data_IF_597133241641
#
_entry.id   IF_597133241641
#
_cell.length_a   1.000
_cell.length_b   1.000
_cell.length_c   1.000
_cell.angle_alpha   90.00
_cell.angle_beta   90.00
_cell.angle_gamma   90.00
#
_symmetry.space_group_name_H-M   'P 1'
#
loop_
_entity.id
_entity.type
_entity.pdbx_description
1 polymer ?
#
# COMPACT_ATOMS: atom_id res chain seq x y z
N UNK A 1 12.12 17.82 -24.77
CA UNK A 1 12.74 17.75 -23.24
C UNK A 1 13.98 18.28 -23.22
N UNK A 2 15.10 17.28 -23.42
CA UNK A 2 16.45 17.57 -22.88
C UNK A 2 16.91 19.19 -23.97
N UNK A 3 16.25 19.46 -25.23
CA UNK A 3 16.50 20.70 -25.74
C UNK A 3 16.19 21.87 -24.97
N UNK A 4 14.68 21.54 -24.49
CA UNK A 4 14.09 22.35 -23.39
C UNK A 4 14.92 22.74 -21.95
N UNK A 5 15.69 21.95 -20.97
CA UNK A 5 16.79 21.95 -20.55
C UNK A 5 16.45 20.74 -19.54
N UNK A 6 15.73 20.16 -19.60
CA UNK A 6 15.26 19.15 -18.61
C UNK A 6 16.77 17.89 -18.92
N UNK A 7 16.79 17.47 -17.53
CA UNK A 7 17.94 16.39 -17.57
C UNK A 7 17.22 15.62 -17.37
N UNK A 8 17.36 14.39 -18.04
CA UNK A 8 16.87 13.08 -18.23
C UNK A 8 17.82 12.14 -17.64
N UNK A 9 16.88 11.62 -16.64
CA UNK A 9 18.15 10.22 -15.78
C UNK A 9 17.42 9.14 -16.51
N UNK A 10 18.33 8.56 -16.48
CA UNK A 10 18.02 6.70 -17.04
C UNK A 10 18.34 6.08 -16.17
N UNK A 11 17.37 4.87 -15.67
CA UNK A 11 17.89 3.98 -14.21
C UNK A 11 18.70 3.26 -14.84
N UNK A 12 19.86 2.64 -13.48
CA UNK A 12 20.79 2.02 -14.15
C UNK A 12 20.43 1.14 -14.38
N UNK A 13 21.36 0.05 -15.20
CA UNK A 13 21.10 -1.18 -15.94
C UNK A 13 20.87 -2.33 -14.72
N UNK A 14 19.71 -3.02 -14.96
CA UNK A 14 18.86 -4.09 -14.10
C UNK A 14 17.92 -3.60 -12.93
N UNK A 15 18.15 -2.07 -12.69
CA UNK A 15 17.27 -1.43 -11.90
C UNK A 15 16.10 -0.80 -12.40
N UNK A 16 15.02 -0.95 -12.43
CA UNK A 16 13.91 -0.58 -12.58
C UNK A 16 13.38 0.48 -11.94
N UNK A 17 13.07 1.73 -12.35
CA UNK A 17 12.17 2.86 -11.33
C UNK A 17 10.76 2.04 -11.16
N UNK A 18 10.24 2.24 -10.26
CA UNK A 18 8.65 2.17 -10.19
C UNK A 18 7.79 2.82 -9.43
N UNK A 19 8.60 3.50 -8.32
CA UNK A 19 8.26 4.45 -7.72
C UNK A 19 7.33 5.79 -8.50
N UNK A 20 6.69 6.36 -7.98
CA UNK A 20 5.35 7.33 -8.23
C UNK A 20 5.56 8.40 -7.44
N UNK A 21 6.52 9.20 -7.51
CA UNK A 21 7.22 10.55 -6.96
C UNK A 21 7.33 11.74 -7.92
N UNK A 22 6.52 12.97 -7.07
CA UNK A 22 6.78 13.97 -7.99
C UNK A 22 6.95 15.23 -7.15
N UNK A 23 8.40 16.01 -7.27
CA UNK A 23 8.66 16.74 -6.22
C UNK A 23 9.48 18.09 -6.79
N UNK A 24 8.76 19.03 -6.21
CA UNK A 24 9.26 20.75 -6.46
C UNK A 24 9.78 21.43 -5.16
N UNK A 25 10.79 22.05 -5.17
CA UNK A 25 11.58 22.42 -4.55
C UNK A 25 10.94 24.35 -4.87
N UNK A 26 10.87 24.62 -3.99
CA UNK A 26 10.76 26.68 -3.83
C UNK A 26 11.43 27.29 -3.07
N UNK A 27 12.29 27.79 -3.38
CA UNK A 27 12.69 29.19 -2.34
C UNK A 27 11.78 30.04 -1.85
N UNK A 28 12.12 29.79 -0.10
CA UNK A 28 10.74 30.58 0.53
C UNK A 28 11.69 32.32 1.21
N UNK A 29 10.55 33.15 1.76
CA UNK A 29 11.49 34.48 2.06
C UNK A 29 11.48 34.17 3.68
N UNK A 30 11.63 32.81 4.26
CA UNK A 30 11.74 32.34 5.52
C UNK A 30 12.89 31.68 6.00
N UNK A 31 13.67 32.80 6.88
CA UNK A 31 14.90 32.27 7.08
C UNK A 31 15.37 31.24 7.70
N UNK A 32 14.51 30.68 8.46
CA UNK A 32 14.74 29.27 8.81
C UNK A 32 14.39 28.18 8.00
N UNK A 33 13.39 28.59 6.88
CA UNK A 33 13.21 27.13 6.10
C UNK A 33 13.59 28.13 4.20
N UNK A 34 14.58 28.61 4.36
CA UNK A 34 14.93 29.05 2.78
C UNK A 34 14.37 28.50 1.62
N UNK A 35 14.25 27.21 1.84
CA UNK A 35 13.67 25.80 0.73
C UNK A 35 12.93 25.04 1.22
N UNK A 36 10.95 25.53 0.50
CA UNK A 36 10.51 24.77 0.67
C UNK A 36 10.29 23.78 -0.21
N UNK A 37 9.96 22.32 0.18
CA UNK A 37 9.72 20.71 -0.71
C UNK A 37 8.24 20.98 -0.36
N UNK A 38 7.57 20.12 -1.66
CA UNK A 38 6.31 19.66 -2.26
C UNK A 38 6.58 18.82 -2.73
N UNK A 39 5.52 17.57 -2.37
CA UNK A 39 5.94 16.26 -3.01
C UNK A 39 4.88 15.64 -2.94
N UNK A 40 4.43 15.12 -4.41
CA UNK A 40 3.60 13.70 -4.58
C UNK A 40 3.66 12.72 -4.40
N UNK A 41 3.35 11.65 -3.88
CA UNK A 41 3.47 10.40 -3.58
C UNK A 41 2.45 9.06 -4.53
N UNK A 42 2.66 8.07 -4.86
CA UNK A 42 1.48 7.69 -5.53
C UNK A 42 1.79 6.11 -5.84
N UNK A 43 0.43 5.44 -5.13
CA UNK A 43 0.14 4.06 -5.33
C UNK A 43 0.39 4.08 -7.32
N UNK A 44 0.00 4.61 -7.58
CA UNK A 44 0.05 4.50 -9.86
C UNK A 44 1.00 5.35 -10.34
N UNK A 45 0.86 5.43 -11.81
CA UNK A 45 1.62 6.08 -12.42
C UNK A 45 0.59 7.55 -12.58
N UNK A 46 1.25 8.50 -13.35
CA UNK A 46 1.30 10.06 -14.09
C UNK A 46 -0.29 9.65 -14.90
N UNK A 47 -0.28 9.03 -15.88
CA UNK A 47 -1.05 8.68 -16.92
C UNK A 47 -2.31 8.91 -16.49
N UNK A 48 -2.86 10.29 -17.63
CA UNK A 48 -4.27 10.54 -17.63
C UNK A 48 -5.51 9.69 -17.87
N UNK A 49 -5.10 8.70 -18.86
CA UNK A 49 -6.11 7.77 -19.37
C UNK A 49 -6.12 6.57 -18.55
N UNK A 50 -5.58 6.24 -17.62
CA UNK A 50 -5.28 4.69 -16.78
C UNK A 50 -5.83 5.86 -15.20
N UNK A 51 -5.72 6.98 -15.49
CA UNK A 51 -6.25 7.90 -14.18
C UNK A 51 -8.15 7.38 -13.77
N UNK A 52 -8.76 7.48 -14.87
CA UNK A 52 -9.90 7.40 -15.13
C UNK A 52 -10.57 6.13 -15.07
N UNK A 53 -9.90 4.86 -15.20
CA UNK A 53 -10.40 3.67 -14.75
C UNK A 53 -9.13 2.71 -13.76
N UNK A 54 -8.16 3.23 -13.14
CA UNK A 54 -7.32 2.75 -12.03
C UNK A 54 -7.73 3.34 -10.76
N UNK A 55 -8.37 2.78 -9.78
CA UNK A 55 -8.57 3.62 -8.66
C UNK A 55 -6.96 3.12 -7.97
N UNK A 56 -6.62 4.48 -7.59
CA UNK A 56 -5.09 4.74 -7.26
C UNK A 56 -4.87 5.81 -6.43
N UNK A 57 -4.82 5.78 -5.49
CA UNK A 57 -4.60 6.84 -4.14
C UNK A 57 -2.83 7.56 -4.35
N UNK A 58 -3.19 8.71 -3.84
CA UNK A 58 -1.88 9.58 -3.83
C UNK A 58 -1.72 10.73 -2.71
N UNK A 59 -0.50 10.94 -2.21
CA UNK A 59 -0.41 12.43 -1.06
C UNK A 59 0.09 13.28 -1.25
N UNK A 60 -0.15 14.18 -1.45
CA UNK A 60 0.51 15.62 -1.42
C UNK A 60 1.07 16.20 -0.35
N UNK A 61 1.94 16.55 0.04
CA UNK A 61 2.71 16.63 1.34
C UNK A 61 3.88 17.94 1.11
N UNK A 62 3.54 18.42 2.57
CA UNK A 62 5.17 19.48 2.59
C UNK A 62 5.95 19.27 3.82
N UNK A 63 5.61 17.89 4.03
CA UNK A 63 6.30 17.50 5.73
C UNK A 63 7.73 17.45 5.27
N UNK A 64 8.37 18.20 5.68
CA UNK A 64 10.02 18.67 6.13
C UNK A 64 10.59 16.76 5.61
N UNK A 65 9.81 15.62 6.80
CA UNK A 65 11.02 14.77 7.19
C UNK A 65 10.67 13.57 6.00
N UNK A 66 9.18 13.76 5.29
CA UNK A 66 8.90 12.53 3.93
C UNK A 66 9.92 13.81 2.79
N UNK A 67 10.19 15.24 2.97
CA UNK A 67 10.27 15.63 1.78
C UNK A 67 12.06 15.30 1.76
N UNK A 68 13.02 15.09 3.38
CA UNK A 68 14.22 14.99 3.34
C UNK A 68 14.64 13.54 2.69
N UNK A 69 13.82 12.32 2.70
CA UNK A 69 13.89 11.17 2.17
C UNK A 69 13.54 11.31 0.36
N UNK A 70 12.39 12.00 0.32
CA UNK A 70 12.54 11.78 -1.17
C UNK A 70 13.72 12.92 -1.92
N UNK A 71 14.32 13.56 -1.31
CA UNK A 71 15.65 14.58 -1.89
C UNK A 71 17.21 12.97 -2.48
N UNK A 72 16.82 11.95 -1.25
CA UNK A 72 17.81 11.23 -0.69
C UNK A 72 17.00 9.88 -1.93
N UNK A 73 15.70 9.90 -1.96
CA UNK A 73 15.47 8.52 -3.13
C UNK A 73 15.83 9.66 -4.88
N UNK A 74 15.86 11.08 -4.53
CA UNK A 74 16.55 11.09 -6.13
C UNK A 74 17.96 11.10 -6.39
N UNK A 75 18.63 11.60 -4.93
CA UNK A 75 20.17 11.33 -5.00
C UNK A 75 20.46 10.15 -5.43
N UNK A 76 19.36 8.72 -5.21
CA UNK A 76 20.26 7.71 -4.97
C UNK A 76 20.13 7.19 -6.51
N UNK A 77 18.93 8.02 -7.40
CA UNK A 77 18.69 7.53 -8.36
C UNK A 77 19.64 8.17 -9.86
N UNK A 78 20.03 9.51 -9.07
CA UNK A 78 21.32 10.25 -9.91
C UNK A 78 22.37 9.60 -10.04
N UNK A 79 22.71 8.50 -8.94
CA UNK A 79 23.75 7.24 -8.80
C UNK A 79 25.26 8.51 -7.86
N UNK A 80 24.21 9.28 -6.93
CA UNK A 80 25.01 9.97 -6.07
C UNK A 80 25.18 9.13 -4.58
N UNK A 81 27.10 9.30 -4.36
CA UNK A 81 26.56 9.18 -2.58
C UNK A 81 25.44 9.28 -1.82
N UNK A 82 24.54 8.13 -1.21
CA UNK A 82 23.79 8.06 -0.47
C UNK A 82 24.46 8.59 0.92
N UNK A 83 24.13 8.96 1.80
CA UNK A 83 24.69 9.36 3.07
C UNK A 83 23.34 9.42 4.33
N UNK A 84 22.33 8.47 4.07
CA UNK A 84 21.75 8.82 5.30
C UNK A 84 20.58 7.77 5.02
N UNK A 85 20.23 7.03 5.75
CA UNK A 85 19.07 5.97 6.08
C UNK A 85 17.36 6.56 6.41
N UNK A 86 16.63 5.85 4.75
CA UNK A 86 15.69 6.48 4.69
C UNK A 86 14.66 6.52 6.54
N UNK A 87 14.36 7.42 7.11
CA UNK A 87 13.80 7.88 8.18
C UNK A 87 12.04 7.23 8.71
N UNK A 88 11.39 7.75 7.34
CA UNK A 88 10.28 7.90 7.03
C UNK A 88 9.53 6.89 5.60
N UNK A 89 10.23 7.01 4.41
CA UNK A 89 9.83 6.54 3.72
C UNK A 89 10.45 4.99 3.37
N UNK A 90 9.94 3.61 2.97
CA UNK A 90 9.91 2.44 2.65
C UNK A 90 10.39 2.78 1.70
N UNK A 91 12.11 2.00 0.77
CA UNK A 91 12.69 1.89 -0.29
C UNK A 91 12.83 0.43 -0.36
N UNK A 92 12.65 -0.13 -1.18
CA UNK A 92 13.30 -1.05 -1.46
C UNK A 92 15.09 -1.26 -2.55
N UNK A 93 15.18 -2.22 -1.96
CA UNK A 93 16.83 -2.51 -1.79
C UNK A 93 17.54 -1.77 -0.62
N UNK A 94 16.58 -1.01 0.13
CA UNK A 94 17.26 -0.74 1.07
C UNK A 94 16.48 -1.05 2.76
N UNK A 95 15.76 -0.64 3.35
CA UNK A 95 15.22 -0.23 4.42
C UNK A 95 13.92 -1.14 4.45
N UNK A 96 12.94 -1.18 2.65
CA UNK A 96 11.38 -2.20 2.98
C UNK A 96 11.39 -3.17 3.51
N UNK A 97 11.90 -4.27 2.92
CA UNK A 97 11.78 -5.66 2.87
C UNK A 97 11.82 -6.19 4.57
N UNK A 98 13.27 -5.18 5.65
CA UNK A 98 13.22 -5.23 6.59
C UNK A 98 12.14 -5.26 7.63
N UNK A 99 11.59 -3.39 7.42
CA UNK A 99 10.45 -2.94 7.66
C UNK A 99 9.17 -3.47 7.76
N UNK A 100 8.98 -4.49 6.35
CA UNK A 100 7.93 -5.43 6.38
C UNK A 100 7.43 -6.44 7.34
N UNK A 101 9.00 -6.96 7.27
CA UNK A 101 8.65 -7.88 8.24
C UNK A 101 9.07 -8.01 9.58
N UNK A 102 9.67 -6.46 10.23
CA UNK A 102 9.47 -6.33 11.54
C UNK A 102 7.52 -5.32 12.38
N UNK A 103 7.29 -5.14 11.02
CA UNK A 103 5.88 -4.77 11.27
C UNK A 103 5.42 -6.44 11.64
N UNK A 104 5.28 -7.09 10.54
CA UNK A 104 5.00 -8.45 10.85
C UNK A 104 4.93 -8.87 12.05
N UNK A 105 6.49 -9.23 12.60
CA UNK A 105 6.80 -9.67 13.59
C UNK A 105 6.44 -8.76 14.97
N UNK A 106 5.76 -7.63 15.05
CA UNK A 106 5.58 -6.62 16.08
C UNK A 106 3.84 -7.54 16.36
N UNK A 107 3.07 -7.67 14.94
CA UNK A 107 1.75 -8.06 15.14
C UNK A 107 1.99 -9.11 15.74
N UNK A 108 2.64 -10.04 15.44
CA UNK A 108 2.71 -11.68 16.43
C UNK A 108 3.12 -11.43 17.86
N UNK A 109 4.28 -10.31 18.43
CA UNK A 109 4.64 -9.71 19.61
C UNK A 109 3.19 -9.69 20.18
N UNK A 110 2.45 -8.79 19.77
CA UNK A 110 1.28 -8.12 20.09
C UNK A 110 0.25 -9.66 20.55
N UNK A 111 0.17 -10.39 19.46
CA UNK A 111 -0.73 -11.61 20.03
C UNK A 111 0.04 -12.26 20.86
N UNK A 112 1.22 -12.56 20.85
CA UNK A 112 1.32 -13.18 22.40
C UNK A 112 1.76 -12.87 23.62
N UNK A 113 1.55 -11.67 23.45
CA UNK A 113 1.81 -10.48 25.09
C UNK A 113 -0.25 -10.36 25.16
N UNK A 114 -1.04 -11.40 24.71
CA UNK A 114 -2.50 -11.69 24.97
C UNK A 114 -3.01 -9.95 24.56
N UNK A 115 -2.55 -9.27 23.41
CA UNK A 115 -3.27 -8.13 22.75
C UNK A 115 -3.52 -8.89 21.57
N UNK A 116 -4.43 -7.65 20.75
CA UNK A 116 -5.32 -8.28 19.24
C UNK A 116 -3.92 -7.97 18.54
N UNK A 117 -3.74 -9.07 17.44
CA UNK A 117 -2.83 -8.32 16.21
C UNK A 117 -3.44 -8.40 15.19
N UNK A 118 -3.59 -7.54 14.22
CA UNK A 118 -4.31 -7.66 12.88
C UNK A 118 -3.77 -6.78 11.84
N UNK A 119 -3.47 -7.40 10.48
CA UNK A 119 -3.42 -7.22 9.21
C UNK A 119 -3.81 -6.93 8.21
N UNK A 120 -4.37 -5.89 7.83
CA UNK A 120 -4.88 -5.76 6.14
C UNK A 120 -4.13 -5.68 5.46
N UNK A 121 -3.70 -5.82 4.06
CA UNK A 121 -3.23 -6.03 2.87
C UNK A 121 -4.12 -5.77 1.49
N UNK A 122 -3.80 -4.51 0.42
CA UNK A 122 -4.47 -4.56 -0.06
C UNK A 122 -3.69 -4.33 -0.96
N UNK A 123 -2.95 -5.27 -2.35
CA UNK A 123 -2.47 -4.92 -3.65
C UNK A 123 -3.03 -5.71 -4.74
N UNK A 124 -2.42 -5.51 -5.83
CA UNK A 124 -2.64 -6.14 -7.03
C UNK A 124 -1.95 -7.56 -6.95
N UNK A 125 -0.93 -7.75 -6.36
CA UNK A 125 -0.65 -9.14 -6.72
C UNK A 125 -0.08 -9.67 -5.42
N UNK A 126 0.45 -10.86 -4.88
CA UNK A 126 0.72 -11.60 -3.86
C UNK A 126 1.63 -12.78 -4.77
N UNK A 127 2.94 -13.04 -4.68
CA UNK A 127 3.76 -13.92 -4.96
C UNK A 127 4.97 -14.12 -4.25
N UNK A 128 5.27 -13.47 -3.28
CA UNK A 128 7.00 -13.64 -3.16
C UNK A 128 6.81 -14.54 -1.89
N UNK A 129 7.48 -15.53 -1.70
CA UNK A 129 7.26 -16.84 -0.71
C UNK A 129 7.66 -16.43 0.27
N UNK A 130 8.65 -15.54 0.70
CA UNK A 130 9.42 -15.50 1.82
C UNK A 130 7.93 -14.01 2.98
N UNK A 131 7.64 -13.42 2.11
CA UNK A 131 6.55 -12.81 2.83
C UNK A 131 5.18 -13.66 2.78
N UNK A 132 4.78 -14.43 2.09
CA UNK A 132 3.39 -15.45 2.00
C UNK A 132 4.01 -15.89 3.46
N UNK A 133 5.31 -16.94 3.41
CA UNK A 133 6.04 -17.50 4.53
C UNK A 133 5.37 -17.09 5.96
N UNK A 134 5.94 -15.42 5.99
CA UNK A 134 5.66 -14.34 7.44
C UNK A 134 4.22 -14.22 7.58
N UNK A 135 3.04 -14.43 6.44
CA UNK A 135 2.06 -14.14 6.88
C UNK A 135 1.43 -15.56 7.32
N UNK A 136 2.32 -16.62 6.71
CA UNK A 136 1.50 -17.83 7.25
C UNK A 136 1.80 -17.89 8.90
N UNK A 137 3.45 -17.36 9.70
CA UNK A 137 3.45 -17.41 10.65
C UNK A 137 2.75 -16.20 11.24
N UNK A 138 2.50 -15.48 10.78
CA UNK A 138 1.81 -14.74 11.71
C UNK A 138 0.16 -14.89 12.21
N UNK A 139 -0.44 -15.85 11.05
CA UNK A 139 -1.89 -16.71 11.17
C UNK A 139 -1.61 -17.69 11.88
N UNK A 140 -0.44 -18.02 11.84
CA UNK A 140 -0.21 -19.27 13.09
C UNK A 140 -0.45 -19.14 14.89
N UNK A 141 0.55 -17.98 14.37
CA UNK A 141 0.84 -17.17 15.87
C UNK A 141 -0.54 -16.58 16.65
N UNK A 142 -1.25 -16.48 16.08
CA UNK A 142 -2.93 -16.10 16.10
C UNK A 142 -3.44 -14.36 15.56
N UNK A 143 -2.10 -13.78 14.87
CA UNK A 143 -2.38 -12.34 13.87
C UNK A 143 -3.73 -12.99 12.99
N UNK A 144 -4.82 -11.89 12.91
CA UNK A 144 -5.83 -11.63 11.88
C UNK A 144 -5.68 -11.32 11.11
N UNK A 145 -5.81 -11.71 9.57
CA UNK A 145 -4.79 -11.03 8.70
C UNK A 145 -6.09 -10.84 7.49
N UNK A 146 -6.71 -9.82 6.80
CA UNK A 146 -7.59 -9.29 5.81
C UNK A 146 -6.49 -9.55 4.11
N UNK A 147 -6.57 -10.09 3.05
CA UNK A 147 -5.70 -9.80 1.96
C UNK A 147 -6.97 -9.07 1.51
N UNK A 148 -6.50 -7.97 0.50
CA UNK A 148 -7.30 -7.82 -0.64
C UNK A 148 -6.57 -7.75 -1.83
N UNK A 149 -6.70 -9.13 -2.71
CA UNK A 149 -5.93 -8.75 -3.80
C UNK A 149 -6.68 -9.11 -5.36
N UNK A 150 -6.85 -8.46 -5.70
CA UNK A 150 -7.46 -8.60 -7.09
C UNK A 150 -7.14 -9.50 -8.29
N UNK A 151 -5.51 -9.35 -8.61
CA UNK A 151 -4.52 -9.92 -9.13
C UNK A 151 -3.75 -11.52 -8.65
N UNK A 152 -2.88 -11.94 -9.17
CA UNK A 152 -1.84 -13.07 -8.76
C UNK A 152 -2.34 -12.99 -7.51
N UNK A 153 -2.53 -14.18 -6.99
CA UNK A 153 -2.54 -14.69 -5.38
C UNK A 153 -1.79 -16.07 -4.89
N UNK A 154 -0.92 -16.01 -4.17
CA UNK A 154 0.09 -17.36 -4.30
C UNK A 154 -0.24 -17.68 -2.83
N UNK A 155 -1.09 -17.40 -2.09
CA UNK A 155 -1.19 -17.47 -0.78
C UNK A 155 -2.81 -18.87 -0.64
N UNK A 156 -2.83 -19.43 -0.28
CA UNK A 156 -3.48 -20.50 -0.26
C UNK A 156 -4.19 -20.37 1.09
N UNK A 157 -5.19 -19.89 1.10
CA UNK A 157 -6.25 -19.52 2.57
C UNK A 157 -6.46 -21.05 2.66
N UNK A 158 -7.59 -20.87 4.40
CA UNK A 158 -8.22 -21.98 5.16
C UNK A 158 -7.68 -23.31 5.37
N UNK A 159 -6.29 -23.00 5.23
CA UNK A 159 -5.19 -24.52 6.11
C UNK A 159 -4.75 -24.03 6.78
N UNK A 160 -4.39 -25.27 8.42
CA UNK A 160 -3.84 -24.87 9.33
C UNK A 160 -3.67 -24.12 9.48
N UNK A 161 -2.26 -23.73 8.89
CA UNK A 161 -1.54 -22.40 9.25
C UNK A 161 -1.90 -20.94 8.54
N UNK A 162 -2.62 -21.20 7.60
CA UNK A 162 -3.70 -20.12 7.16
C UNK A 162 -5.19 -19.52 7.70
N UNK A 163 -5.29 -20.09 8.65
CA UNK A 163 -6.74 -19.91 9.44
C UNK A 163 -7.22 -18.65 9.87
N UNK A 164 -6.50 -17.89 10.06
CA UNK A 164 -6.31 -16.61 10.66
C UNK A 164 -6.34 -15.67 9.01
N UNK A 165 -6.20 -15.89 8.09
CA UNK A 165 -6.20 -15.46 6.81
C UNK A 165 -7.07 -15.53 5.77
N UNK A 166 -7.81 -14.18 5.51
CA UNK A 166 -8.83 -14.38 4.96
C UNK A 166 -8.64 -13.49 3.47
N UNK A 167 -8.83 -13.91 2.36
CA UNK A 167 -8.46 -13.54 0.65
C UNK A 167 -9.70 -13.44 -0.18
N UNK A 168 -9.82 -12.02 0.05
CA UNK A 168 -11.06 -11.35 -0.97
C UNK A 168 -10.59 -10.52 -1.93
N UNK A 169 -10.86 -10.94 -3.28
CA UNK A 169 -10.47 -10.50 -4.57
C UNK A 169 -11.74 -9.96 -4.88
N UNK A 170 -11.92 -8.57 -5.47
CA UNK A 170 -12.31 -7.42 -6.13
C UNK A 170 -12.22 -6.93 -7.24
N UNK A 171 -13.07 -7.59 -8.34
CA UNK A 171 -13.02 -7.29 -10.08
C UNK A 171 -14.30 -6.60 -10.23
N UNK A 172 -13.89 -5.08 -10.55
CA UNK A 172 -15.13 -4.97 -10.80
C UNK A 172 -15.31 -3.41 -12.22
N UNK A 173 -16.02 -2.48 -12.09
CA UNK A 173 -15.50 -1.21 -13.25
C UNK A 173 -14.61 -0.48 -13.18
N UNK A 174 -14.42 -0.19 -12.08
CA UNK A 174 -12.95 0.71 -11.67
C UNK A 174 -11.55 -0.50 -11.55
N UNK A 175 -10.57 -0.37 -11.95
CA UNK A 175 -9.52 -1.49 -11.63
C UNK A 175 -8.66 -0.67 -10.44
N UNK A 176 -9.26 -2.30 -9.68
CA UNK A 176 -8.46 -2.12 -7.92
C UNK A 176 -6.98 -1.86 -8.21
N UNK A 177 -6.17 -0.75 -8.40
CA UNK A 177 -4.73 -0.58 -8.30
C UNK A 177 -4.12 -0.60 -7.05
N UNK A 178 -4.69 0.78 -6.25
CA UNK A 178 -3.88 1.17 -4.85
C UNK A 178 -3.40 0.18 -4.37
N UNK A 179 -2.27 -0.03 -3.69
CA UNK A 179 -1.96 -0.61 -2.73
C UNK A 179 -1.88 -0.02 -1.31
N UNK A 180 -2.06 -0.90 -0.01
CA UNK A 180 -2.32 -0.02 1.32
C UNK A 180 -2.07 -1.09 2.00
N UNK A 181 -1.29 -1.12 2.93
CA UNK A 181 -0.74 -1.84 4.53
C UNK A 181 -1.15 -1.29 5.89
N UNK A 182 -2.21 -1.62 6.27
CA UNK A 182 -2.83 -1.35 7.81
C UNK A 182 -2.24 -2.72 8.08
N UNK A 183 -1.21 -2.30 9.76
CA UNK A 183 -1.13 -2.80 11.09
C UNK A 183 -1.60 -2.11 12.47
N UNK A 184 -2.38 -3.13 12.98
CA UNK A 184 -3.15 -2.62 13.99
C UNK A 184 -1.82 -1.99 15.33
N UNK A 185 -0.74 -2.73 15.27
CA UNK A 185 0.65 -2.62 16.14
C UNK A 185 0.03 -1.36 17.33
N UNK A 186 -0.91 -2.72 18.13
CA UNK A 186 -0.59 -2.25 19.67
C UNK A 186 -1.82 -1.48 20.21
N UNK A 187 -2.37 -0.66 19.32
CA UNK A 187 -3.57 -0.24 18.60
C UNK A 187 -2.73 1.55 18.27
N UNK A 188 -1.87 1.56 18.07
CA UNK A 188 -0.96 2.60 17.17
C UNK A 188 -0.82 2.03 15.82
N UNK A 189 -2.21 2.53 15.19
CA UNK A 189 -2.49 1.55 13.62
C UNK A 189 -1.13 2.31 12.73
N UNK A 190 -0.83 2.09 11.70
CA UNK A 190 0.29 2.08 10.86
C UNK A 190 -0.05 2.00 9.48
N UNK A 191 0.05 3.05 8.91
CA UNK A 191 -0.78 3.16 7.17
C UNK A 191 0.92 2.69 6.50
N UNK A 192 0.41 2.65 5.27
CA UNK A 192 1.35 2.64 4.06
C UNK A 192 0.85 2.61 3.00
N UNK A 193 0.90 3.73 1.96
CA UNK A 193 0.66 3.80 0.59
C UNK A 193 1.85 3.06 -0.25
N UNK A 194 1.35 2.39 -1.15
CA UNK A 194 3.06 1.90 -1.50
C UNK A 194 2.73 2.15 -3.21
N UNK A 195 3.76 1.93 -4.01
CA UNK A 195 4.13 1.60 -5.74
C UNK A 195 4.44 -0.26 -5.58
N UNK A 196 4.58 -0.46 -4.47
CA UNK A 196 5.40 -2.29 -4.44
C UNK A 196 3.77 -3.36 -4.21
N UNK A 197 3.64 -4.01 -5.20
CA UNK A 197 3.23 -5.04 -4.66
C UNK A 197 4.05 -6.38 -4.33
N UNK A 198 3.56 -7.33 -3.25
CA UNK A 198 4.45 -7.96 -2.82
C UNK A 198 4.94 -9.24 -3.67
N UNK A 199 5.72 -8.93 -4.78
CA UNK A 199 6.51 -9.95 -5.97
C UNK A 199 7.52 -9.94 -5.56
N UNK A 200 8.75 -10.51 -5.87
CA UNK A 200 9.62 -10.86 -6.26
C UNK A 200 10.48 -10.10 -7.04
N UNK A 201 10.05 -9.43 -8.17
CA UNK A 201 10.30 -8.30 -8.85
C UNK A 201 10.31 -7.15 -8.44
N UNK A 202 9.06 -6.66 -7.30
CA UNK A 202 9.15 -5.92 -7.03
C UNK A 202 9.57 -5.50 -5.52
N UNK A 203 9.57 -6.23 -5.46
CA UNK A 203 10.46 -6.21 -3.41
C UNK A 203 12.18 -6.44 -3.64
N UNK A 204 12.54 -6.94 -4.97
CA UNK A 204 14.23 -7.70 -4.87
C UNK A 204 14.85 -6.67 -6.40
N UNK A 205 14.12 -6.12 -7.05
CA UNK A 205 14.92 -6.16 -8.38
C UNK A 205 14.16 -4.51 -8.94
N UNK A 206 13.61 -3.60 -8.13
CA UNK A 206 13.05 -2.57 -8.81
C UNK A 206 13.21 -1.30 -7.23
N UNK A 207 13.01 -0.31 -7.66
CA UNK A 207 13.22 0.88 -7.16
C UNK A 207 11.57 1.17 -6.87
N UNK A 208 10.77 0.63 -5.78
CA UNK A 208 9.46 1.04 -5.14
C UNK A 208 9.90 2.07 -3.61
N UNK A 209 8.24 2.71 -3.95
CA UNK A 209 8.56 3.34 -2.57
C UNK A 209 6.78 2.93 -1.73
N UNK A 210 7.14 3.07 -0.48
CA UNK A 210 6.16 2.57 0.31
C UNK A 210 6.00 4.32 1.53
N UNK A 211 5.36 5.02 1.09
CA UNK A 211 5.06 6.06 2.10
C UNK A 211 4.03 6.00 3.50
N UNK A 212 4.43 6.66 4.88
CA UNK A 212 3.59 6.66 5.68
C UNK A 212 2.06 7.08 5.65
N UNK A 213 1.40 7.15 5.82
CA UNK A 213 -0.04 8.37 6.02
C UNK A 213 0.06 8.90 7.72
N UNK A 214 0.55 9.70 7.70
CA UNK A 214 0.34 10.32 10.00
C UNK A 214 -0.88 11.04 9.96
N UNK A 215 -1.34 11.72 9.16
CA UNK A 215 -2.36 12.46 9.33
C UNK A 215 -3.74 11.62 9.47
N UNK A 216 -4.40 11.67 10.72
CA UNK A 216 -5.19 10.94 11.27
C UNK A 216 -6.48 10.97 10.47
N UNK A 217 -6.74 12.22 10.14
CA UNK A 217 -8.15 12.16 9.03
C UNK A 217 -8.03 11.44 7.81
N UNK A 218 -6.97 11.09 7.69
CA UNK A 218 -6.31 10.72 6.48
C UNK A 218 -5.97 9.19 6.28
N UNK A 219 -5.66 8.62 7.77
CA UNK A 219 -5.63 7.47 8.14
C UNK A 219 -7.25 7.01 8.21
N UNK A 220 -7.88 7.41 9.07
CA UNK A 220 -9.32 7.06 9.06
C UNK A 220 -9.98 7.14 7.72
N UNK A 221 -9.81 7.66 7.00
CA UNK A 221 -10.20 7.64 5.36
C UNK A 221 -9.74 6.44 4.78
N UNK A 222 -8.48 6.15 4.96
CA UNK A 222 -7.82 4.96 4.17
C UNK A 222 -8.48 3.67 4.95
N UNK A 223 -8.55 3.51 6.39
CA UNK A 223 -9.33 2.57 7.01
C UNK A 223 -10.84 2.17 6.73
N UNK A 224 -11.66 3.03 6.30
CA UNK A 224 -13.44 3.01 6.19
C UNK A 224 -13.47 2.96 5.06
N UNK A 225 -12.28 3.15 3.53
CA UNK A 225 -12.38 2.61 2.52
C UNK A 225 -12.11 1.32 2.61
N UNK A 226 -10.73 0.73 3.33
CA UNK A 226 -10.86 -0.87 3.11
C UNK A 226 -11.89 -1.73 3.78
N UNK A 227 -12.53 -1.29 4.82
CA UNK A 227 -13.74 -1.53 5.82
C UNK A 227 -14.97 -1.68 4.43
N UNK A 228 -15.15 -0.96 3.62
CA UNK A 228 -15.99 -0.72 2.92
C UNK A 228 -15.44 -1.90 1.16
N UNK A 229 -14.12 -1.89 1.57
CA UNK A 229 -13.68 -3.24 0.45
C UNK A 229 -14.25 -4.55 0.96
N UNK A 230 -13.85 -5.10 2.41
CA UNK A 230 -13.91 -5.95 3.25
C UNK A 230 -15.36 -6.44 3.33
N UNK A 231 -16.13 -5.23 3.18
CA UNK A 231 -18.01 -5.67 2.86
C UNK A 231 -18.45 -5.85 2.07
N UNK A 232 -17.83 -5.43 1.04
CA UNK A 232 -18.38 -6.06 -0.40
C UNK A 232 -19.15 -7.31 -0.47
N UNK A 233 -20.43 -6.83 -1.13
CA UNK A 233 -21.09 -8.47 -0.91
C UNK A 233 -22.12 -8.69 -2.61
N UNK A 234 -21.61 -7.97 -3.38
CA UNK A 234 -21.81 -7.88 -4.86
C UNK A 234 -20.40 -8.44 -5.82
N UNK A 235 -19.50 -7.55 -6.14
CA UNK A 235 -18.41 -7.81 -6.93
C UNK A 235 -16.88 -8.36 -6.30
N UNK A 236 -17.74 -8.63 -5.14
CA UNK A 236 -16.06 -9.15 -4.18
C UNK A 236 -16.53 -11.07 -4.41
N UNK A 237 -15.25 -11.73 -4.46
CA UNK A 237 -15.25 -12.79 -3.71
C UNK A 237 -14.53 -13.18 -2.77
N UNK A 238 -14.97 -14.50 -2.51
CA UNK A 238 -13.35 -15.60 -1.38
C UNK A 238 -12.61 -15.80 -2.29
N UNK A 239 -11.79 -15.81 -2.11
CA UNK A 239 -10.46 -17.03 -2.98
C UNK A 239 -10.28 -18.20 -1.66
N UNK A 240 -11.18 -19.22 -1.93
CA UNK A 240 -10.96 -20.43 -1.03
C UNK A 240 -9.14 -21.25 -1.52
N UNK A 241 -9.06 -22.83 -0.31
CA UNK A 241 -8.23 -23.36 -0.52
C UNK A 241 -7.98 -23.94 -1.91
N UNK A 242 -8.23 -23.99 -3.30
CA UNK A 242 -8.18 -24.21 -3.80
C UNK A 242 -7.73 -23.13 -4.74
N UNK A 243 -8.42 -22.36 -4.94
CA UNK A 243 -8.14 -20.66 -5.34
C UNK A 243 -8.52 -20.71 -6.23
N UNK A 244 -10.21 -21.45 -6.23
CA UNK A 244 -11.60 -20.99 -6.65
C UNK A 244 -11.91 -19.52 -6.10
N UNK A 245 -12.73 -18.59 -6.72
CA UNK A 245 -13.49 -17.78 -6.53
C UNK A 245 -14.97 -17.93 -5.96
N UNK A 246 -15.08 -17.77 -4.85
CA UNK A 246 -16.42 -18.37 -4.38
C UNK A 246 -16.85 -16.83 -4.06
N UNK A 247 -18.32 -16.43 -4.96
CA UNK A 247 -19.36 -14.94 -4.71
C UNK A 247 -19.22 -14.77 -3.41
N UNK A 248 -18.73 -13.83 -2.73
CA UNK A 248 -19.79 -13.46 -1.32
C UNK A 248 -20.66 -13.45 -1.52
N UNK A 249 -21.56 -12.82 -2.54
CA UNK A 249 -23.30 -12.59 -2.37
C UNK A 249 -24.00 -14.08 -2.21
N UNK A 250 -23.24 -15.37 -2.83
CA UNK A 250 -23.69 -16.58 -2.56
C UNK A 250 -23.93 -17.24 -1.33
N UNK A 251 -22.96 -16.41 -0.37
CA UNK A 251 -22.44 -16.89 0.88
C UNK A 251 -23.56 -16.17 1.93
N UNK A 252 -24.09 -14.88 1.86
CA UNK A 252 -24.42 -13.49 2.15
C UNK A 252 -25.61 -14.08 2.98
N UNK A 253 -26.18 -14.15 3.98
CA UNK A 253 -27.56 -13.50 5.09
C UNK A 253 -28.43 -13.07 4.09
N UNK A 254 -29.36 -13.18 3.30
CA UNK A 254 -30.43 -12.62 3.08
C UNK A 254 -30.68 -11.09 3.74
N UNK A 255 -30.85 -10.94 5.22
CA UNK A 255 -30.42 -9.94 5.68
C UNK A 255 -29.41 -8.77 5.67
N UNK A 256 -28.67 -9.17 4.62
CA UNK A 256 -27.10 -8.40 5.05
C UNK A 256 -27.40 -7.52 3.88
N UNK A 257 -27.07 -5.93 4.22
CA UNK A 257 -27.45 -4.97 2.96
C UNK A 257 -26.73 -5.46 1.69
N UNK A 258 -26.92 -5.15 0.08
CA UNK A 258 -26.05 -4.50 -0.39
C UNK A 258 -25.25 -3.78 -0.30
N UNK A 259 -23.73 -4.19 -0.77
CA UNK A 259 -22.82 -3.19 -0.08
C UNK A 259 -21.86 -3.78 -1.71
N UNK A 260 -21.56 -2.86 -2.56
CA UNK A 260 -20.57 -2.60 -3.57
C UNK A 260 -19.72 -1.70 -3.68
N UNK A 261 -18.51 -2.13 -3.32
CA UNK A 261 -17.45 -1.01 -2.88
C UNK A 261 -17.07 -0.04 -3.40
N UNK A 262 -17.22 -0.40 -4.87
CA UNK A 262 -16.99 0.99 -5.64
C UNK A 262 -17.84 2.20 -5.30
N UNK A 263 -19.22 1.83 -5.80
CA UNK A 263 -20.07 2.63 -5.45
C UNK A 263 -20.20 3.46 -4.10
N UNK A 264 -20.38 2.16 -2.96
CA UNK A 264 -20.02 3.09 -1.47
C UNK A 264 -18.92 3.60 -1.41
N UNK A 265 -17.82 3.42 -2.19
CA UNK A 265 -16.12 4.63 -1.63
C UNK A 265 -16.37 5.48 -2.38
N UNK A 266 -17.97 5.95 -3.71
CA UNK A 266 -17.64 6.88 -3.94
C UNK A 266 -18.77 8.01 -3.35
N UNK A 267 -19.64 7.38 -2.80
CA UNK A 267 -20.99 7.86 -1.76
C UNK A 267 -20.27 8.52 -0.49
N UNK A 268 -19.09 7.52 0.05
CA UNK A 268 -18.62 8.21 1.12
C UNK A 268 -17.25 9.18 0.91
N UNK A 269 -17.14 9.11 -0.24
CA UNK A 269 -16.03 10.43 -0.47
C UNK A 269 -16.46 11.59 -0.74
N UNK A 270 -18.34 11.11 -1.46
CA UNK A 270 -19.09 12.52 -1.92
C UNK A 270 -19.03 13.39 -0.42
N UNK A 271 -19.88 12.45 0.48
CA UNK A 271 -20.25 13.03 1.05
C UNK A 271 -18.94 13.78 2.45
N UNK A 272 -17.96 12.78 2.48
CA UNK A 272 -16.67 13.27 3.31
C UNK A 272 -15.84 14.76 2.81
N UNK A 273 -16.42 14.72 1.18
CA UNK A 273 -15.65 16.09 0.71
C UNK A 273 -16.90 17.51 0.26
N UNK A 274 -18.19 17.20 1.03
CA UNK A 274 -19.12 18.26 0.77
C UNK A 274 -19.32 18.52 -1.07
N UNK A 275 -19.10 17.94 -1.60
CA UNK A 275 -19.39 17.29 -3.22
C UNK A 275 -20.26 16.45 -3.52
#
# INVERSE_FOLDING_TARGET
MQQAGVKIIYSLPGLKVHAKLAYVRKRSNDPEDPIKGYAYLGTGNFNEKTARIYSDKGLLTSNKEIIRDIDEVFRVLEGKPYMHDFRHLLVTQFNMLSAIHQMIEQEITEVESGREGYIVLKMNSLEDKGMINALYRASEAGVKVDLIIRGICCLIPNQPYSKNIRVTRIVDAYLEHARVWYFLNGGKETIYLTSADWMQRNLHRRIEVAFPVYSEPLKRQIIDILKIQLEDNQSAVWVNEHLDNVFKRDTASPDNTPIRAQQAIHDYLKQSTGQ
#
